data_IF_852213752930
#
_entry.id   IF_852213752930
#
_cell.length_a   1.000
_cell.length_b   1.000
_cell.length_c   1.000
_cell.angle_alpha   90.00
_cell.angle_beta   90.00
_cell.angle_gamma   90.00
#
_symmetry.space_group_name_H-M   'P 1'
#
loop_
_entity.id
_entity.type
_entity.pdbx_description
1 polymer ?
#
# COMPACT_ATOMS: atom_id res chain seq x y z
N UNK A 1 1.23 -29.44 -2.18
CA UNK A 1 0.49 -29.38 -3.25
C UNK A 1 1.91 -28.75 -3.99
N UNK A 2 2.34 -29.17 -5.03
CA UNK A 2 3.46 -28.82 -6.55
C UNK A 2 3.10 -27.04 -6.14
N UNK A 3 4.32 -26.40 -6.27
CA UNK A 3 4.50 -24.97 -6.04
C UNK A 3 5.13 -24.99 -7.72
N UNK A 4 5.07 -24.02 -8.32
CA UNK A 4 6.09 -23.33 -9.01
C UNK A 4 6.68 -22.36 -9.13
N UNK A 5 7.91 -22.31 -9.76
CA UNK A 5 8.81 -21.06 -9.91
C UNK A 5 9.11 -20.52 -11.47
N UNK A 6 8.61 -19.36 -12.05
CA UNK A 6 8.66 -18.92 -12.81
C UNK A 6 9.62 -17.74 -13.02
N UNK A 7 10.84 -18.08 -13.68
CA UNK A 7 12.01 -16.82 -13.40
C UNK A 7 11.90 -16.36 -15.21
N UNK A 8 12.27 -14.96 -14.40
CA UNK A 8 11.96 -13.91 -15.27
C UNK A 8 10.56 -13.20 -15.94
N UNK A 9 9.84 -13.34 -15.32
CA UNK A 9 8.24 -13.08 -15.41
C UNK A 9 8.65 -11.94 -16.18
N UNK A 10 8.03 -11.67 -18.21
CA UNK A 10 7.47 -10.40 -18.66
C UNK A 10 6.05 -9.55 -17.69
N UNK A 11 6.57 -8.33 -17.84
CA UNK A 11 5.29 -7.82 -17.19
C UNK A 11 3.73 -7.98 -17.58
N UNK A 12 3.63 -8.63 -19.16
CA UNK A 12 2.65 -9.12 -19.51
C UNK A 12 2.46 -10.61 -19.18
N UNK A 13 2.97 -11.31 -18.81
CA UNK A 13 3.13 -12.49 -18.09
C UNK A 13 1.86 -12.01 -16.76
N UNK A 14 2.89 -10.95 -16.24
CA UNK A 14 2.28 -10.68 -14.50
C UNK A 14 0.86 -9.99 -14.51
N UNK A 15 0.52 -9.42 -15.68
CA UNK A 15 -0.77 -9.07 -15.61
C UNK A 15 -1.67 -9.62 -16.45
N UNK A 16 -1.60 -10.99 -17.17
CA UNK A 16 -2.17 -12.00 -17.43
C UNK A 16 -2.45 -13.01 -16.29
N UNK A 17 -1.60 -12.91 -15.18
CA UNK A 17 -1.67 -13.82 -14.01
C UNK A 17 -2.57 -13.49 -13.06
N UNK A 18 -2.52 -12.29 -12.82
CA UNK A 18 -3.11 -11.21 -12.47
C UNK A 18 -4.94 -11.14 -12.52
N UNK A 19 -4.84 -11.15 -13.87
CA UNK A 19 -6.53 -11.32 -14.71
C UNK A 19 -7.07 -12.16 -14.57
N UNK A 20 -5.96 -13.31 -14.24
CA UNK A 20 -6.60 -14.37 -14.25
C UNK A 20 -7.47 -14.90 -12.41
N UNK A 21 -6.98 -14.25 -11.25
CA UNK A 21 -7.02 -14.04 -10.46
C UNK A 21 -5.80 -14.85 -9.72
N UNK A 22 -4.73 -15.70 -10.06
CA UNK A 22 -3.72 -16.29 -9.46
C UNK A 22 -3.17 -15.50 -8.89
N UNK A 23 -2.44 -15.66 -7.15
CA UNK A 23 -1.88 -15.04 -6.89
C UNK A 23 -0.67 -16.03 -6.78
N UNK A 24 0.24 -14.52 -6.59
CA UNK A 24 1.83 -15.45 -6.50
C UNK A 24 2.62 -14.68 -5.48
N UNK A 25 4.06 -15.45 -5.02
CA UNK A 25 4.60 -14.33 -3.78
C UNK A 25 6.33 -14.35 -4.64
N UNK A 26 6.54 -13.29 -4.16
CA UNK A 26 8.40 -12.95 -4.94
C UNK A 26 8.58 -13.44 -4.76
N UNK A 27 9.18 -14.62 -4.91
CA UNK A 27 10.48 -15.42 -3.82
C UNK A 27 12.15 -14.77 -4.19
N UNK A 28 12.36 -13.87 -5.19
CA UNK A 28 13.96 -13.53 -5.64
C UNK A 28 13.52 -12.49 -7.02
N UNK A 29 14.96 -11.54 -6.94
CA UNK A 29 14.85 -10.55 -7.91
C UNK A 29 14.45 -11.68 -9.57
N UNK A 30 13.37 -11.25 -10.20
CA UNK A 30 12.92 -12.20 -11.53
C UNK A 30 12.09 -13.11 -10.88
N UNK A 31 11.93 -13.91 -9.61
CA UNK A 31 11.40 -15.15 -9.81
C UNK A 31 10.20 -14.83 -9.27
N UNK A 32 8.65 -15.72 -9.45
CA UNK A 32 7.27 -15.68 -8.69
C UNK A 32 7.31 -17.43 -8.60
N UNK A 33 7.04 -17.92 -7.47
CA UNK A 33 6.02 -18.59 -6.70
C UNK A 33 4.40 -18.67 -7.41
N UNK A 34 3.79 -20.06 -7.32
CA UNK A 34 2.79 -20.36 -8.03
C UNK A 34 2.29 -21.04 -7.13
N UNK A 35 1.29 -21.34 -6.59
CA UNK A 35 0.63 -22.80 -6.33
C UNK A 35 -0.88 -23.25 -6.75
N UNK A 36 -0.79 -23.37 -7.98
CA UNK A 36 -1.47 -23.84 -8.92
C UNK A 36 -1.45 -24.92 -9.99
N UNK A 37 -2.23 -25.37 -10.74
CA UNK A 37 -2.11 -26.58 -11.95
C UNK A 37 -1.09 -26.00 -13.09
N UNK A 38 -0.25 -26.40 -13.36
CA UNK A 38 0.70 -26.02 -14.44
C UNK A 38 -0.50 -25.96 -15.61
N UNK A 39 -0.78 -26.83 -15.86
CA UNK A 39 -1.88 -27.14 -17.11
C UNK A 39 -2.74 -25.56 -17.43
N UNK A 40 -2.95 -25.32 -16.06
CA UNK A 40 -4.00 -23.88 -16.14
C UNK A 40 -3.00 -22.85 -16.40
N UNK A 41 -2.16 -22.71 -15.79
CA UNK A 41 -0.66 -21.52 -15.85
C UNK A 41 -0.66 -21.89 -17.45
N UNK A 42 -0.20 -22.91 -18.17
CA UNK A 42 0.33 -22.57 -19.75
C UNK A 42 -0.92 -22.53 -20.75
N UNK A 43 -2.45 -22.88 -19.87
CA UNK A 43 -3.50 -21.94 -20.82
C UNK A 43 -3.48 -20.84 -20.63
N UNK A 44 -3.34 -20.20 -19.74
CA UNK A 44 -3.65 -18.47 -19.26
C UNK A 44 -2.50 -18.01 -19.80
N UNK A 45 -0.93 -18.18 -19.94
CA UNK A 45 -0.25 -17.11 -20.68
C UNK A 45 0.06 -17.57 -22.31
N UNK A 46 -1.07 -18.65 -22.39
CA UNK A 46 -1.31 -19.29 -24.30
C UNK A 46 0.17 -19.77 -24.29
N UNK A 47 1.20 -20.56 -23.62
CA UNK A 47 2.13 -21.41 -23.70
C UNK A 47 1.87 -22.84 -24.56
N UNK A 48 2.71 -22.99 -26.04
CA UNK A 48 2.62 -24.01 -26.61
C UNK A 48 2.95 -25.49 -26.05
N UNK A 49 4.04 -25.01 -25.37
CA UNK A 49 4.69 -26.44 -23.87
C UNK A 49 5.02 -25.50 -23.07
N UNK A 50 5.30 -26.50 -21.73
CA UNK A 50 6.10 -26.40 -20.92
C UNK A 50 6.90 -27.59 -20.13
N UNK A 51 8.43 -27.21 -19.42
CA UNK A 51 9.22 -28.21 -19.17
C UNK A 51 8.89 -27.94 -17.68
N UNK A 52 8.69 -28.67 -16.77
CA UNK A 52 8.90 -28.44 -15.03
C UNK A 52 10.23 -29.48 -14.59
N UNK A 53 11.19 -28.54 -14.16
CA UNK A 53 12.18 -29.26 -13.53
C UNK A 53 11.94 -29.54 -11.95
N UNK A 54 12.06 -30.14 -11.11
CA UNK A 54 12.38 -30.73 -9.80
C UNK A 54 13.32 -29.45 -9.51
N UNK A 55 13.65 -29.00 -8.01
CA UNK A 55 14.52 -27.83 -7.91
C UNK A 55 14.78 -29.17 -6.57
N UNK A 56 16.04 -28.22 -5.62
CA UNK A 56 16.68 -28.95 -4.56
C UNK A 56 15.33 -29.48 -3.77
N UNK A 57 14.29 -28.53 -3.63
CA UNK A 57 13.18 -28.73 -2.36
C UNK A 57 11.69 -29.30 -2.90
N UNK A 58 11.40 -29.81 -1.63
CA UNK A 58 10.44 -31.12 -1.81
C UNK A 58 9.07 -30.31 -2.35
N UNK A 59 8.09 -31.26 -3.23
CA UNK A 59 7.21 -30.18 -4.11
C UNK A 59 7.18 -29.12 -4.72
N UNK A 60 8.81 -28.41 -5.26
CA UNK A 60 8.87 -27.08 -5.52
C UNK A 60 9.80 -27.48 -7.46
N UNK A 61 9.04 -26.81 -8.36
CA UNK A 61 9.45 -27.27 -9.50
C UNK A 61 9.88 -25.71 -10.36
N UNK A 62 10.97 -25.83 -10.81
CA UNK A 62 11.33 -24.63 -12.03
C UNK A 62 10.41 -24.65 -12.91
N UNK A 63 9.65 -23.90 -13.84
CA UNK A 63 8.77 -23.98 -14.99
C UNK A 63 9.33 -23.38 -15.97
N UNK A 64 10.06 -23.66 -17.42
CA UNK A 64 9.64 -22.75 -17.98
C UNK A 64 8.88 -22.92 -19.29
N UNK A 65 8.19 -21.70 -19.98
CA UNK A 65 7.15 -21.53 -20.43
C UNK A 65 8.07 -21.70 -22.29
N UNK A 66 7.41 -22.34 -23.37
CA UNK A 66 7.55 -22.09 -24.24
C UNK A 66 6.49 -21.33 -25.52
N UNK A 67 6.22 -20.39 -25.93
CA UNK A 67 5.24 -19.82 -26.43
C UNK A 67 5.24 -20.19 -28.20
N UNK A 68 4.65 -19.88 -28.97
CA UNK A 68 4.68 -19.96 -30.34
C UNK A 68 4.87 -18.85 -31.15
N UNK A 69 5.97 -19.17 -31.64
CA UNK A 69 7.05 -17.71 -32.54
C UNK A 69 6.02 -17.09 -32.79
N UNK A 70 5.28 -15.95 -32.60
CA UNK A 70 4.13 -15.20 -33.75
C UNK A 70 5.09 -15.23 -35.17
N UNK A 71 4.45 -16.03 -36.12
CA UNK A 71 5.11 -16.09 -37.74
C UNK A 71 4.45 -14.22 -37.61
N UNK A 72 4.71 -13.59 -38.39
CA UNK A 72 4.56 -12.12 -38.76
C UNK A 72 3.17 -12.23 -39.48
N UNK A 73 2.19 -12.15 -38.69
CA UNK A 73 0.43 -12.10 -38.98
C UNK A 73 0.71 -10.49 -40.14
N UNK A 74 0.90 -10.54 -41.11
CA UNK A 74 1.13 -9.36 -41.62
C UNK A 74 -0.41 -8.60 -41.02
N UNK A 75 -0.20 -7.76 -41.01
CA UNK A 75 -1.42 -6.83 -40.33
C UNK A 75 -2.85 -6.69 -41.28
N UNK A 76 -4.07 -7.32 -40.78
CA UNK A 76 -4.91 -7.59 -41.40
C UNK A 76 -5.40 -6.25 -41.62
N UNK A 77 -5.10 -6.08 -43.45
CA UNK A 77 -5.70 -4.76 -43.98
C UNK A 77 -7.25 -4.76 -43.87
N UNK A 78 -7.54 -3.60 -43.68
CA UNK A 78 -8.99 -2.88 -43.62
C UNK A 78 -10.19 -3.27 -42.91
N UNK A 79 -10.51 -2.88 -41.79
CA UNK A 79 -11.54 -2.94 -40.92
C UNK A 79 -12.24 -2.73 -41.82
N UNK A 80 -13.09 -4.13 -41.80
CA UNK A 80 -14.54 -4.65 -42.65
C UNK A 80 -15.27 -3.84 -41.23
N UNK A 81 -16.67 -2.97 -41.93
CA UNK A 81 -17.43 -2.52 -40.65
C UNK A 81 -17.92 -3.92 -40.02
N UNK A 82 -17.99 -3.03 -38.66
CA UNK A 82 -17.89 -4.06 -37.58
C UNK A 82 -19.84 -4.06 -37.51
N UNK A 83 -20.10 -5.39 -38.09
CA UNK A 83 -21.49 -5.54 -37.59
C UNK A 83 -21.87 -6.24 -36.10
N UNK A 84 -22.90 -5.91 -35.55
CA UNK A 84 -23.37 -6.28 -34.54
C UNK A 84 -23.62 -8.13 -34.45
N UNK A 85 -23.79 -8.29 -35.45
CA UNK A 85 -24.70 -9.22 -36.09
C UNK A 85 -23.37 -10.92 -35.82
N UNK A 86 -22.44 -10.07 -36.39
CA UNK A 86 -21.36 -11.12 -36.78
C UNK A 86 -21.07 -12.03 -35.45
N UNK A 87 -20.67 -13.13 -35.48
CA UNK A 87 -19.79 -14.09 -34.55
C UNK A 87 -18.81 -13.27 -33.39
N UNK A 88 -18.03 -11.97 -33.73
CA UNK A 88 -17.61 -11.68 -33.39
C UNK A 88 -17.88 -10.63 -32.96
N UNK A 89 -19.09 -9.84 -32.89
CA UNK A 89 -20.30 -8.77 -32.16
C UNK A 89 -20.77 -9.60 -30.97
N UNK A 90 -21.39 -10.91 -31.82
CA UNK A 90 -21.99 -11.46 -30.07
C UNK A 90 -21.33 -11.82 -29.15
N UNK A 91 -19.80 -12.11 -29.15
CA UNK A 91 -19.09 -12.42 -28.53
C UNK A 91 -18.21 -11.40 -27.47
N UNK A 92 -18.29 -10.34 -27.90
CA UNK A 92 -18.07 -9.00 -27.30
C UNK A 92 -19.05 -8.97 -26.51
N UNK A 93 -20.52 -9.18 -27.45
CA UNK A 93 -21.44 -8.24 -26.44
C UNK A 93 -21.66 -9.00 -25.35
N UNK A 94 -21.27 -10.47 -25.17
CA UNK A 94 -21.24 -11.34 -24.25
C UNK A 94 -20.26 -10.72 -22.73
N UNK A 95 -18.98 -10.93 -23.60
CA UNK A 95 -18.20 -10.37 -23.00
C UNK A 95 -18.45 -9.18 -22.26
N UNK A 96 -18.91 -7.81 -22.47
CA UNK A 96 -19.56 -6.71 -22.06
C UNK A 96 -20.41 -7.42 -20.93
N UNK A 97 -21.41 -7.99 -21.31
CA UNK A 97 -22.17 -8.66 -20.28
C UNK A 97 -21.52 -9.08 -19.11
N UNK A 98 -20.78 -10.08 -19.37
CA UNK A 98 -20.37 -10.75 -18.24
C UNK A 98 -19.30 -9.78 -17.46
N UNK A 99 -18.90 -8.95 -18.28
CA UNK A 99 -17.87 -7.86 -17.40
C UNK A 99 -18.67 -6.72 -16.30
N UNK A 100 -19.81 -6.54 -16.96
CA UNK A 100 -21.23 -6.14 -16.11
C UNK A 100 -21.40 -6.77 -15.10
N UNK A 101 -21.14 -8.19 -14.78
CA UNK A 101 -21.58 -8.58 -14.21
C UNK A 101 -20.50 -9.01 -12.63
N UNK A 102 -20.05 -8.89 -12.82
CA UNK A 102 -18.40 -9.38 -12.62
C UNK A 102 -18.12 -7.75 -11.78
N UNK A 103 -18.21 -6.96 -12.18
CA UNK A 103 -17.88 -5.62 -11.78
C UNK A 103 -19.51 -4.94 -10.87
N UNK A 104 -20.60 -5.74 -10.99
CA UNK A 104 -21.65 -5.64 -9.77
C UNK A 104 -21.52 -7.12 -8.85
N UNK A 105 -20.54 -7.87 -9.02
CA UNK A 105 -20.21 -8.91 -7.70
C UNK A 105 -19.40 -7.90 -6.77
N UNK A 106 -17.79 -7.51 -7.91
CA UNK A 106 -16.80 -6.65 -7.30
C UNK A 106 -17.79 -5.62 -6.57
N UNK A 107 -18.25 -4.83 -6.86
CA UNK A 107 -19.22 -3.71 -6.15
C UNK A 107 -19.75 -3.67 -4.36
N UNK A 108 -20.28 -4.90 -4.95
CA UNK A 108 -21.26 -5.80 -3.84
C UNK A 108 -20.94 -6.48 -2.71
N UNK A 109 -19.52 -6.83 -2.93
CA UNK A 109 -18.21 -7.79 -2.38
C UNK A 109 -17.49 -6.48 -1.41
N UNK A 110 -17.24 -5.45 -1.88
CA UNK A 110 -16.64 -4.16 -1.48
C UNK A 110 -17.66 -3.39 -0.45
N UNK A 111 -19.14 -3.49 -1.06
CA UNK A 111 -19.85 -2.65 0.13
C UNK A 111 -20.04 -3.37 1.17
N UNK A 112 -19.86 -5.19 1.11
CA UNK A 112 -20.37 -5.72 2.49
C UNK A 112 -19.22 -5.41 3.20
N UNK A 113 -18.02 -5.67 2.85
CA UNK A 113 -16.61 -5.54 3.22
C UNK A 113 -16.55 -4.11 4.13
N UNK A 114 -17.27 -3.24 3.59
CA UNK A 114 -17.35 -1.83 4.06
C UNK A 114 -18.05 -1.88 5.51
N UNK A 115 -19.71 -2.67 5.06
CA UNK A 115 -21.23 -2.53 6.13
C UNK A 115 -20.63 -4.04 7.07
N UNK A 116 -19.66 -4.65 6.64
CA UNK A 116 -19.07 -5.53 8.07
C UNK A 116 -18.27 -4.70 8.64
N UNK A 117 -16.71 -4.06 8.32
CA UNK A 117 -16.05 -3.24 9.33
C UNK A 117 -17.28 -1.53 9.89
N UNK A 118 -18.19 -1.46 9.17
CA UNK A 118 -19.07 -0.37 10.22
C UNK A 118 -19.47 -1.23 11.23
N UNK A 119 -19.86 -2.40 10.82
CA UNK A 119 -20.53 -3.67 12.11
C UNK A 119 -19.72 -3.19 13.10
N UNK A 120 -18.69 -3.51 12.67
CA UNK A 120 -17.18 -3.56 13.70
C UNK A 120 -16.64 -2.36 14.34
N UNK A 121 -17.36 -1.16 13.97
CA UNK A 121 -17.10 0.12 14.57
C UNK A 121 -17.72 0.41 15.77
N UNK A 122 -18.78 0.07 15.87
CA UNK A 122 -19.70 0.10 17.26
C UNK A 122 -18.89 -0.62 18.52
N UNK A 123 -18.69 -2.00 17.96
CA UNK A 123 -17.45 -2.55 19.18
C UNK A 123 -16.44 -1.68 19.85
N UNK A 124 -15.78 -1.88 19.02
CA UNK A 124 -14.69 -1.00 19.07
C UNK A 124 -14.45 0.62 19.42
N UNK A 125 -15.65 1.27 19.15
CA UNK A 125 -15.66 2.59 19.92
C UNK A 125 -16.26 2.31 21.09
N UNK A 126 -17.19 1.42 21.29
CA UNK A 126 -17.76 1.22 23.02
C UNK A 126 -16.51 0.95 23.60
N UNK A 127 -15.40 -0.02 23.24
CA UNK A 127 -14.19 -0.74 24.00
C UNK A 127 -13.25 0.65 24.11
N UNK A 128 -13.59 1.47 22.81
CA UNK A 128 -12.81 2.73 23.30
C UNK A 128 -12.76 3.69 24.08
N UNK A 129 -14.51 3.97 24.04
CA UNK A 129 -15.11 4.77 25.03
C UNK A 129 -14.85 4.28 26.23
N UNK A 130 -15.48 2.94 27.04
CA UNK A 130 -14.41 2.31 28.19
C UNK A 130 -13.56 2.51 28.71
N UNK A 131 -12.34 2.66 27.37
CA UNK A 131 -11.31 2.73 28.21
C UNK A 131 -10.75 4.38 28.07
N UNK A 132 -11.62 5.42 28.01
CA UNK A 132 -11.19 6.70 27.74
C UNK A 132 -12.13 7.05 29.02
N UNK A 133 -13.39 6.76 29.13
CA UNK A 133 -14.13 6.93 30.05
C UNK A 133 -13.55 6.80 31.93
N UNK A 134 -12.12 5.89 31.63
CA UNK A 134 -11.47 5.77 32.85
C UNK A 134 -10.44 6.94 32.88
N UNK A 135 -10.68 7.71 32.01
CA UNK A 135 -9.77 8.83 32.32
C UNK A 135 -10.82 9.98 32.33
N UNK A 136 -11.97 10.11 32.09
CA UNK A 136 -12.51 11.39 31.91
C UNK A 136 -13.90 11.18 33.10
N UNK A 137 -13.58 11.01 34.05
CA UNK A 137 -14.63 10.80 35.17
C UNK A 137 -15.97 12.09 35.41
N UNK A 138 -15.62 12.82 34.72
CA UNK A 138 -16.69 13.68 35.15
C UNK A 138 -17.89 14.13 33.95
N UNK A 139 -17.91 13.72 32.47
CA UNK A 139 -18.80 13.92 31.92
C UNK A 139 -20.29 12.92 31.86
N UNK A 140 -21.35 14.31 31.14
CA UNK A 140 -22.65 13.25 31.17
C UNK A 140 -22.33 11.91 30.61
N UNK A 141 -23.10 11.22 30.52
CA UNK A 141 -23.62 9.77 29.96
C UNK A 141 -22.81 10.66 27.92
N UNK A 142 -22.40 9.86 27.38
CA UNK A 142 -21.48 10.10 25.80
C UNK A 142 -23.07 10.14 25.10
N UNK A 143 -23.46 10.89 24.19
CA UNK A 143 -24.08 10.31 23.09
C UNK A 143 -23.39 9.33 22.19
N UNK A 144 -23.43 8.24 22.14
CA UNK A 144 -23.16 7.28 21.21
C UNK A 144 -23.20 7.25 19.62
N UNK A 145 -24.09 7.95 19.48
CA UNK A 145 -24.57 8.64 17.88
C UNK A 145 -23.87 9.81 17.68
N UNK A 146 -23.25 10.64 17.99
CA UNK A 146 -22.80 11.98 18.30
C UNK A 146 -21.05 11.67 17.90
N UNK A 147 -20.88 10.42 18.52
CA UNK A 147 -18.89 10.21 18.68
C UNK A 147 -18.92 9.03 17.77
N UNK A 148 -20.18 8.34 17.51
CA UNK A 148 -20.42 7.52 16.32
C UNK A 148 -19.97 8.55 14.96
N UNK A 149 -20.89 9.81 15.10
CA UNK A 149 -20.60 10.43 13.89
C UNK A 149 -19.16 11.14 13.60
N UNK A 150 -18.71 11.84 14.86
CA UNK A 150 -17.60 12.00 14.84
C UNK A 150 -15.84 11.33 14.47
N UNK A 151 -16.27 10.19 14.81
CA UNK A 151 -15.46 8.90 14.29
C UNK A 151 -15.28 8.55 12.68
N UNK A 152 -16.99 8.29 11.88
CA UNK A 152 -16.91 8.76 11.08
C UNK A 152 -16.32 9.78 10.37
N UNK A 153 -16.02 10.83 10.84
CA UNK A 153 -15.70 12.18 10.17
C UNK A 153 -14.37 11.89 10.26
N UNK A 154 -13.52 11.71 11.63
CA UNK A 154 -12.24 11.39 11.36
C UNK A 154 -11.91 10.37 10.49
N UNK A 155 -12.08 9.42 10.34
CA UNK A 155 -11.62 8.34 9.46
C UNK A 155 -11.82 8.45 8.10
N UNK A 156 -12.64 10.09 7.58
CA UNK A 156 -12.39 10.23 6.42
C UNK A 156 -11.67 11.28 6.41
N UNK A 157 -11.08 12.02 7.22
CA UNK A 157 -10.23 12.71 7.06
C UNK A 157 -8.85 12.05 7.17
N UNK A 158 -8.73 10.83 7.93
CA UNK A 158 -7.37 9.82 7.90
C UNK A 158 -7.62 9.53 6.56
N UNK A 159 -8.06 9.30 6.00
CA UNK A 159 -8.29 8.68 4.36
C UNK A 159 -7.99 9.67 3.72
N UNK A 160 -7.88 10.88 4.06
CA UNK A 160 -7.73 12.07 3.07
C UNK A 160 -6.40 12.60 2.85
N UNK A 161 -5.60 12.14 3.73
CA UNK A 161 -4.23 12.74 3.84
C UNK A 161 -3.51 11.49 2.65
N UNK A 162 -2.62 12.50 1.47
CA UNK A 162 -2.06 11.95 1.04
C UNK A 162 -1.35 10.75 0.99
N UNK A 163 -0.48 11.10 2.68
CA UNK A 163 0.43 9.68 2.61
C UNK A 163 -0.07 8.59 3.54
N UNK A 164 -1.46 8.64 3.82
CA UNK A 164 -2.06 7.79 4.56
C UNK A 164 -2.37 6.34 3.58
N UNK A 165 -2.02 5.62 3.49
CA UNK A 165 -1.94 4.05 2.88
C UNK A 165 -3.91 3.43 2.97
N UNK A 166 -3.41 3.58 4.29
CA UNK A 166 -4.29 2.60 5.37
C UNK A 166 -4.95 2.86 6.56
N UNK A 167 -6.08 2.85 6.89
CA UNK A 167 -6.78 3.15 8.23
C UNK A 167 -7.89 1.65 8.98
N UNK A 168 -6.90 1.15 9.80
CA UNK A 168 -7.74 0.12 10.32
C UNK A 168 -7.90 0.68 11.48
N UNK A 169 -9.24 0.14 12.36
CA UNK A 169 -9.59 0.12 14.15
C UNK A 169 -9.67 -0.96 14.12
N UNK A 170 -8.46 -1.35 15.77
CA UNK A 170 -9.56 -2.58 16.85
C UNK A 170 -9.72 -1.83 17.99
N UNK A 171 -9.99 -2.92 18.62
CA UNK A 171 -10.72 -2.49 19.75
C UNK A 171 -9.90 -1.84 21.35
N UNK A 172 -9.76 -0.41 21.48
CA UNK A 172 -8.88 0.63 22.14
C UNK A 172 -7.88 0.87 21.09
N UNK A 173 -7.57 0.71 19.84
CA UNK A 173 -6.35 0.83 19.11
C UNK A 173 -6.49 1.78 17.74
N UNK A 174 -5.95 2.30 17.01
CA UNK A 174 -6.05 3.10 15.26
C UNK A 174 -5.08 2.61 14.83
N UNK A 175 -4.63 1.87 13.79
CA UNK A 175 -3.39 1.57 12.92
C UNK A 175 -3.56 2.12 11.71
N UNK A 176 -2.90 2.98 11.43
CA UNK A 176 -2.96 4.03 10.63
C UNK A 176 -1.23 3.47 9.86
N UNK A 177 -1.77 2.60 8.34
CA UNK A 177 -0.71 2.91 7.64
C UNK A 177 -0.43 3.99 6.48
N UNK A 178 1.20 3.60 6.38
CA UNK A 178 1.56 4.84 5.31
C UNK A 178 2.08 4.51 3.70
N UNK A 179 2.26 5.26 3.10
CA UNK A 179 3.48 5.08 2.10
C UNK A 179 4.47 5.17 2.52
N UNK A 180 5.33 4.92 1.36
CA UNK A 180 6.60 5.28 1.77
C UNK A 180 7.55 6.49 1.52
N UNK A 181 7.91 7.20 3.00
CA UNK A 181 8.02 8.23 3.60
C UNK A 181 9.50 8.89 3.10
N UNK A 182 9.80 10.13 3.15
CA UNK A 182 11.08 10.66 2.82
C UNK A 182 10.78 11.98 3.61
N UNK A 183 12.11 11.98 4.46
CA UNK A 183 12.75 13.02 5.34
C UNK A 183 14.04 13.71 4.81
N UNK A 184 13.74 14.76 5.37
CA UNK A 184 14.89 16.20 5.23
C UNK A 184 15.24 16.84 6.33
N UNK A 185 16.02 17.18 6.10
CA UNK A 185 16.89 17.98 7.02
C UNK A 185 17.85 19.38 6.85
N UNK A 186 18.49 20.29 7.57
CA UNK A 186 19.10 21.69 7.08
C UNK A 186 20.57 20.98 6.78
N UNK A 187 21.24 19.86 7.47
CA UNK A 187 22.46 18.99 6.95
C UNK A 187 22.39 18.37 5.82
N UNK A 188 21.24 17.87 5.39
CA UNK A 188 21.34 16.78 4.16
C UNK A 188 21.47 18.07 2.65
N UNK A 189 21.66 17.38 1.68
CA UNK A 189 21.58 17.86 0.32
C UNK A 189 20.79 16.84 -0.30
N UNK A 190 19.78 16.75 0.19
CA UNK A 190 18.40 16.02 -0.52
C UNK A 190 17.62 15.13 0.47
N UNK A 191 16.34 14.45 -0.25
CA UNK A 191 15.64 13.84 0.70
C UNK A 191 16.08 12.26 0.88
N UNK A 192 15.94 11.57 2.12
CA UNK A 192 16.37 10.49 2.74
C UNK A 192 15.15 9.29 2.59
N UNK A 193 15.08 8.43 2.07
CA UNK A 193 13.64 7.42 1.83
C UNK A 193 13.95 6.58 3.34
N UNK A 194 12.80 6.86 4.10
CA UNK A 194 12.59 6.55 5.17
C UNK A 194 12.26 4.97 5.15
N UNK A 195 10.86 5.07 3.89
CA UNK A 195 10.31 4.00 3.75
C UNK A 195 8.69 3.69 4.12
N UNK A 196 7.71 2.42 4.38
CA UNK A 196 6.48 2.34 5.15
C UNK A 196 6.71 2.35 6.50
N UNK A 197 5.49 3.03 7.21
CA UNK A 197 5.65 3.23 8.50
C UNK A 197 3.98 2.51 8.72
N UNK A 198 4.08 2.04 10.35
CA UNK A 198 2.59 1.55 10.87
C UNK A 198 2.71 2.25 12.03
N UNK A 199 1.43 3.76 12.05
CA UNK A 199 1.58 4.39 13.12
C UNK A 199 0.01 3.74 13.77
N UNK A 200 0.33 2.96 15.45
CA UNK A 200 -0.30 2.77 16.48
C UNK A 200 -0.62 4.13 17.32
N UNK A 201 -2.07 4.71 17.18
CA UNK A 201 -2.41 4.97 18.29
C UNK A 201 -3.40 4.70 19.12
N UNK A 202 -2.91 4.40 20.61
CA UNK A 202 -3.58 3.88 22.02
C UNK A 202 -4.00 4.47 22.88
N UNK A 203 -5.24 5.15 22.67
CA UNK A 203 -5.50 6.31 23.23
C UNK A 203 -6.11 5.83 24.92
N UNK A 204 -6.25 4.71 25.12
CA UNK A 204 -6.45 4.13 26.59
C UNK A 204 -4.74 3.58 27.26
N UNK A 205 -3.52 3.90 26.66
CA UNK A 205 -2.47 3.46 27.72
C UNK A 205 -2.00 4.30 28.35
N UNK A 206 -2.04 3.90 29.47
CA UNK A 206 -1.57 4.51 30.88
C UNK A 206 -0.64 5.42 30.85
N UNK A 207 0.64 4.28 30.78
CA UNK A 207 2.55 4.46 30.32
C UNK A 207 2.50 5.94 29.65
N UNK A 208 1.77 6.54 28.77
CA UNK A 208 1.81 7.17 28.13
C UNK A 208 2.49 7.55 26.72
N UNK A 209 2.55 6.19 26.31
CA UNK A 209 2.70 5.70 24.96
C UNK A 209 1.40 5.49 24.10
N UNK A 210 0.92 6.71 24.08
CA UNK A 210 -0.41 6.66 23.45
C UNK A 210 -0.11 6.97 21.79
N UNK A 211 0.91 7.14 20.96
CA UNK A 211 1.63 6.62 19.75
C UNK A 211 3.03 6.10 19.57
N UNK A 212 2.95 5.44 18.73
CA UNK A 212 4.15 4.79 18.31
C UNK A 212 4.05 4.26 16.93
N UNK A 213 5.10 4.24 16.15
CA UNK A 213 5.88 4.53 15.02
C UNK A 213 6.71 3.40 14.55
N UNK A 214 6.07 2.17 13.62
CA UNK A 214 7.36 1.22 13.58
C UNK A 214 7.30 1.45 11.87
N UNK A 215 8.76 1.22 11.32
CA UNK A 215 9.19 1.17 10.08
C UNK A 215 8.96 -0.68 9.68
N UNK A 216 7.60 -0.98 8.59
CA UNK A 216 7.97 -1.55 8.16
C UNK A 216 8.84 -2.33 7.06
N UNK A 217 9.68 -0.84 6.08
CA UNK A 217 10.95 -1.18 5.33
C UNK A 217 12.05 -1.87 6.10
N UNK A 218 11.99 -1.78 7.60
CA UNK A 218 13.36 -2.29 8.65
C UNK A 218 13.21 -1.26 9.69
N UNK A 219 14.42 -1.40 10.39
CA UNK A 219 15.33 -0.62 11.23
C UNK A 219 16.43 -0.90 10.88
N UNK A 220 16.96 0.64 11.74
CA UNK A 220 18.75 0.45 11.26
C UNK A 220 19.49 1.29 12.42
N UNK A 221 20.46 0.38 12.20
CA UNK A 221 21.21 0.72 13.64
C UNK A 221 21.80 1.71 13.87
N UNK A 222 21.66 3.07 15.08
CA UNK A 222 21.64 4.11 15.30
C UNK A 222 22.16 4.11 16.62
N UNK A 223 22.36 5.32 17.23
CA UNK A 223 22.69 5.65 18.37
C UNK A 223 23.31 4.40 19.62
N UNK A 224 22.08 4.34 20.17
CA UNK A 224 21.90 3.01 21.26
C UNK A 224 20.78 1.83 20.91
N UNK A 225 20.77 1.59 19.40
CA UNK A 225 20.11 0.52 19.46
C UNK A 225 19.71 0.50 18.06
N UNK A 226 18.64 -0.23 17.60
CA UNK A 226 18.04 -0.21 16.26
C UNK A 226 16.83 1.01 16.47
N UNK A 227 17.04 1.76 15.63
CA UNK A 227 15.45 3.34 15.06
C UNK A 227 14.92 2.67 14.33
N UNK A 228 13.65 2.83 14.33
CA UNK A 228 12.69 3.03 13.03
C UNK A 228 12.72 4.43 12.10
N UNK A 229 13.41 5.46 12.88
CA UNK A 229 13.41 6.62 12.00
C UNK A 229 13.81 7.59 13.12
N UNK A 230 14.82 8.82 12.46
CA UNK A 230 15.31 9.42 13.47
C UNK A 230 14.32 9.95 14.20
N UNK A 231 14.97 10.10 15.62
CA UNK A 231 13.74 10.37 16.66
C UNK A 231 12.71 9.35 17.64
N UNK A 232 12.96 8.33 16.35
CA UNK A 232 11.86 6.99 17.11
C UNK A 232 12.64 5.87 17.21
N UNK A 233 12.81 5.53 18.55
CA UNK A 233 13.09 4.13 18.89
C UNK A 233 12.91 2.76 18.68
N UNK A 234 13.66 1.82 18.92
CA UNK A 234 13.68 0.30 17.80
C UNK A 234 11.91 0.21 18.81
N UNK A 235 11.46 0.65 19.69
CA UNK A 235 10.23 0.10 20.37
C UNK A 235 9.51 0.83 19.65
N UNK A 236 9.37 1.87 19.06
CA UNK A 236 8.77 2.76 18.17
C UNK A 236 8.08 3.61 19.10
N UNK A 237 8.86 4.03 19.72
CA UNK A 237 8.23 5.50 21.09
C UNK A 237 8.71 6.99 20.10
N UNK A 238 8.26 7.95 20.05
CA UNK A 238 8.70 8.99 19.98
C UNK A 238 9.67 9.55 20.38
N UNK A 239 11.08 9.87 20.62
CA UNK A 239 11.42 10.08 21.62
C UNK A 239 11.46 11.38 21.89
N UNK A 240 11.33 11.68 23.55
CA UNK A 240 10.85 12.62 23.93
C UNK A 240 11.36 14.14 23.22
N UNK A 241 10.07 14.72 22.83
CA UNK A 241 10.11 15.89 22.52
C UNK A 241 8.99 17.01 22.68
N UNK A 242 9.02 18.04 22.28
CA UNK A 242 7.45 19.65 22.52
C UNK A 242 6.33 18.88 22.06
N UNK A 243 6.35 17.99 21.32
CA UNK A 243 5.47 17.62 20.36
C UNK A 243 4.59 16.81 21.06
N UNK A 244 4.99 15.85 22.26
CA UNK A 244 4.06 14.70 22.83
C UNK A 244 3.12 15.33 23.44
N UNK A 245 3.62 16.39 23.86
CA UNK A 245 2.34 17.19 24.90
C UNK A 245 0.75 17.87 24.14
N UNK A 246 1.85 18.13 22.82
CA UNK A 246 0.35 18.65 21.70
C UNK A 246 -0.15 16.81 21.34
N UNK A 247 0.34 16.16 20.90
CA UNK A 247 -0.10 15.06 20.59
C UNK A 247 -0.84 14.32 20.90
N UNK A 248 -0.68 14.77 22.67
CA UNK A 248 -2.00 14.05 23.62
C UNK A 248 -2.50 14.57 23.69
N UNK A 249 -2.72 16.39 23.83
CA UNK A 249 -4.33 17.23 23.41
C UNK A 249 -5.14 16.69 22.69
N UNK A 250 -4.25 16.33 21.34
CA UNK A 250 -5.27 16.16 20.03
C UNK A 250 -5.98 14.50 20.08
N UNK A 251 -4.86 14.07 20.39
CA UNK A 251 -5.53 12.38 20.94
C UNK A 251 -6.98 12.47 21.83
N UNK A 252 -6.57 13.26 22.71
CA UNK A 252 -7.55 13.29 24.53
C UNK A 252 -8.90 13.67 22.94
N UNK A 253 -8.91 15.06 22.61
CA UNK A 253 -9.74 16.15 22.03
C UNK A 253 -10.54 15.06 20.44
N UNK A 254 -9.94 13.69 20.30
CA UNK A 254 -9.84 12.39 19.15
C UNK A 254 -10.04 13.68 17.88
N UNK A 255 -8.88 15.00 17.93
CA UNK A 255 -8.58 14.93 16.65
C UNK A 255 -7.23 14.02 15.99
N UNK A 256 -7.81 13.16 15.35
CA UNK A 256 -6.77 11.80 14.93
C UNK A 256 -6.24 12.25 13.90
N UNK A 257 -7.08 12.75 12.99
CA UNK A 257 -6.24 13.43 11.94
C UNK A 257 -5.14 14.27 11.47
N UNK A 258 -5.34 15.15 12.15
CA UNK A 258 -4.40 16.62 12.61
C UNK A 258 -3.08 15.84 13.28
N UNK A 259 -3.38 14.95 14.25
CA UNK A 259 -1.84 14.39 14.90
C UNK A 259 -1.49 13.52 14.55
N UNK A 260 -1.56 12.74 13.49
CA UNK A 260 -1.44 12.04 12.07
C UNK A 260 -0.67 13.09 11.34
N UNK A 261 -1.13 14.21 10.94
CA UNK A 261 -0.43 14.75 10.22
C UNK A 261 0.78 16.02 10.58
N UNK A 262 0.79 15.82 12.71
CA UNK A 262 1.79 16.48 12.74
C UNK A 262 2.75 14.98 13.25
N UNK A 263 2.76 13.77 13.67
CA UNK A 263 3.47 12.87 13.44
C UNK A 263 3.91 12.94 12.04
N UNK A 264 3.44 12.93 11.01
CA UNK A 264 4.08 12.34 9.92
C UNK A 264 4.73 13.69 9.30
N UNK A 265 4.78 14.99 10.07
CA UNK A 265 5.33 16.07 9.48
C UNK A 265 6.65 15.80 10.45
N UNK A 266 6.43 15.63 11.64
CA UNK A 266 7.91 15.14 12.73
C UNK A 266 8.71 13.99 12.15
N UNK A 267 7.94 12.96 11.28
CA UNK A 267 8.97 11.93 10.97
C UNK A 267 9.69 12.83 9.43
N UNK A 268 8.94 13.01 8.73
CA UNK A 268 9.35 14.12 7.48
C UNK A 268 10.51 14.84 7.78
N UNK A 269 10.41 15.50 8.47
CA UNK A 269 11.81 16.75 9.60
C UNK A 269 12.72 16.45 10.36
N UNK A 270 14.06 16.21 9.82
CA UNK A 270 14.88 15.81 10.99
C UNK A 270 15.49 17.31 11.60
N UNK A 271 15.88 17.39 12.35
CA UNK A 271 16.76 18.59 12.96
C UNK A 271 18.19 18.67 12.95
N UNK A 272 18.76 19.95 12.70
CA UNK A 272 20.06 19.60 12.86
C UNK A 272 21.28 19.46 14.50
N UNK A 273 20.89 18.15 15.35
CA UNK A 273 21.44 17.61 16.51
C UNK A 273 22.12 16.50 16.27
N UNK A 274 22.42 15.68 17.13
CA UNK A 274 22.99 14.70 17.32
C UNK A 274 22.01 13.01 16.88
N UNK A 275 20.89 13.74 17.24
CA UNK A 275 19.76 12.68 16.43
C UNK A 275 19.18 12.52 15.02
N UNK A 276 18.76 13.64 14.95
CA UNK A 276 18.80 14.01 13.38
C UNK A 276 19.93 13.96 12.26
N UNK A 277 20.90 14.04 12.48
CA UNK A 277 22.19 13.49 11.76
C UNK A 277 21.83 12.06 11.67
N UNK A 278 21.44 10.84 12.32
CA UNK A 278 21.78 9.38 11.85
C UNK A 278 20.36 9.84 10.80
N UNK A 279 19.68 10.55 10.08
CA UNK A 279 19.05 10.87 9.11
C UNK A 279 20.21 10.39 7.66
N UNK A 280 20.99 10.63 7.78
CA UNK A 280 22.95 10.03 6.83
C UNK A 280 22.39 8.79 6.33
N UNK A 281 22.20 7.99 7.83
CA UNK A 281 22.47 6.42 6.92
C UNK A 281 20.99 6.13 6.43
N UNK A 282 19.98 6.44 6.29
CA UNK A 282 18.61 6.43 5.61
C UNK A 282 19.56 6.17 3.99
N UNK A 283 19.04 5.22 3.21
CA UNK A 283 19.10 5.62 1.78
C UNK A 283 18.74 6.55 1.13
N UNK A 284 19.43 7.43 0.64
CA UNK A 284 19.00 8.51 -0.58
C UNK A 284 18.20 8.63 -1.64
N UNK A 285 16.64 8.76 -1.43
CA UNK A 285 15.85 8.71 -2.38
C UNK A 285 16.33 9.28 -3.87
N UNK A 286 15.55 7.96 -4.52
CA UNK A 286 16.37 8.38 -5.55
C UNK A 286 15.74 9.47 -6.73
N UNK A 287 16.44 10.58 -6.70
CA UNK A 287 16.17 11.48 -7.37
C UNK A 287 15.14 11.11 -8.71
N UNK A 288 14.16 11.38 -8.76
CA UNK A 288 13.45 11.07 -10.53
C UNK A 288 13.62 11.77 -11.43
N UNK A 289 14.76 12.62 -11.38
CA UNK A 289 15.54 13.38 -12.30
C UNK A 289 15.67 12.25 -13.77
N UNK A 290 15.53 11.26 -13.45
CA UNK A 290 15.61 10.26 -14.72
C UNK A 290 14.67 10.37 -16.03
N UNK A 291 13.35 10.73 -15.49
CA UNK A 291 11.80 11.37 -16.26
C UNK A 291 11.36 12.43 -17.26
N UNK A 292 12.79 13.18 -16.76
CA UNK A 292 12.45 14.69 -17.57
C UNK A 292 13.16 15.28 -18.82
N UNK A 293 14.35 14.31 -18.63
CA UNK A 293 15.56 14.51 -19.75
C UNK A 293 15.11 14.59 -20.88
N UNK A 294 13.83 13.74 -21.97
CA UNK A 294 13.76 13.35 -23.05
C UNK A 294 12.45 14.23 -22.99
N UNK A 295 11.67 15.20 -22.96
CA UNK A 295 10.86 15.83 -24.05
C UNK A 295 11.16 17.25 -24.80
N UNK A 296 11.98 17.79 -24.78
CA UNK A 296 12.88 18.71 -25.43
C UNK A 296 13.59 19.11 -26.47
N UNK A 297 13.75 17.31 -27.40
CA UNK A 297 14.65 17.49 -28.65
C UNK A 297 13.35 17.67 -30.04
N UNK A 298 12.59 17.90 -30.20
CA UNK A 298 11.84 18.36 -30.81
C UNK A 298 10.66 19.54 -31.91
N UNK A 299 11.55 20.27 -31.39
CA UNK A 299 10.83 21.95 -31.74
C UNK A 299 12.03 22.75 -32.37
N UNK A 300 12.34 22.76 -33.62
CA UNK A 300 13.40 23.59 -34.47
C UNK A 300 12.84 23.47 -35.68
N UNK A 301 12.49 24.86 -36.46
CA UNK A 301 12.54 25.26 -37.99
C UNK A 301 11.27 24.40 -38.98
N UNK A 302 10.11 25.42 -38.66
CA UNK A 302 9.61 25.39 -40.28
C UNK A 302 9.36 27.14 -40.32
N UNK A 303 10.23 28.38 -40.85
CA UNK A 303 10.01 29.43 -41.03
C UNK A 303 9.23 29.58 -42.31
N UNK A 304 8.19 30.40 -42.67
CA UNK A 304 7.72 30.43 -44.10
C UNK A 304 8.59 31.57 -44.17
N UNK A 305 8.38 31.84 -45.91
CA UNK A 305 9.24 32.62 -46.70
C UNK A 305 8.17 33.89 -46.51
#
# INVERSE_FOLDING_TARGET
MPAYIVRNPSSITLDKLYQAGIDWLNWEPGAILLNEDIKLLGRILEASTFEAKPTEWEDLFEVTFTFPSKQDLKPPQQSLPYSSDSPLGRSRANYIKLAEVRYKEITKAAQASFDATQANLGESLASYLQSASLTQIHLKKPDIDQLMLRFKEQYRQLLSIPQVEAVRFHPGQIFVYTRSLQATGSFCHGAHELGKFLIVINPADPSGNFIACFNLAGQLSAARGEMHAPYVYGDGRICPNEILESLLELVAQMEYATAIEVVLQFLETAGDDAMGRYLLRWPQAASNLASKTNSNSNQLAIQPL
#
